data_IF_443047681655
#
_entry.id   IF_443047681655
#
_cell.length_a   1.000
_cell.length_b   1.000
_cell.length_c   1.000
_cell.angle_alpha   90.00
_cell.angle_beta   90.00
_cell.angle_gamma   90.00
#
_symmetry.space_group_name_H-M   'P 1'
#
loop_
_entity.id
_entity.type
_entity.pdbx_description
1 polymer ?
#
# COMPACT_ATOMS: atom_id res chain seq x y z
N UNK A 1 -7.15 9.29 12.83
CA UNK A 1 -6.74 9.96 11.70
C UNK A 1 -7.55 10.95 11.06
N UNK A 2 -7.04 12.01 10.24
CA UNK A 2 -7.76 13.02 9.54
C UNK A 2 -8.35 12.43 8.52
N UNK A 3 -9.43 12.37 7.95
CA UNK A 3 -9.84 11.38 7.43
C UNK A 3 -10.94 12.43 5.93
N UNK A 4 -10.66 13.67 6.19
CA UNK A 4 -11.41 14.49 5.17
C UNK A 4 -10.81 14.59 3.75
N UNK A 5 -9.42 14.46 3.44
CA UNK A 5 -9.14 14.37 2.18
C UNK A 5 -9.55 13.37 1.99
N UNK A 6 -9.19 12.17 2.44
CA UNK A 6 -9.90 10.66 1.76
C UNK A 6 -10.83 10.77 1.52
N UNK A 7 -11.93 11.05 2.05
CA UNK A 7 -13.21 11.03 1.95
C UNK A 7 -13.11 11.90 0.73
N UNK A 8 -13.07 13.10 0.20
CA UNK A 8 -12.73 13.56 -0.55
C UNK A 8 -12.50 13.00 -1.86
N UNK A 9 -11.13 12.21 -1.77
CA UNK A 9 -10.75 11.43 -3.15
C UNK A 9 -11.72 9.85 -3.27
N UNK A 10 -12.27 9.76 -2.26
CA UNK A 10 -13.57 8.91 -2.20
C UNK A 10 -14.70 9.08 -3.07
N UNK A 11 -15.28 10.13 -2.48
CA UNK A 11 -16.40 10.96 -2.96
C UNK A 11 -15.90 11.29 -4.78
N UNK A 12 -14.85 12.00 -5.36
CA UNK A 12 -14.31 11.60 -6.42
C UNK A 12 -14.40 10.23 -7.25
N UNK A 13 -13.77 9.08 -6.28
CA UNK A 13 -14.19 7.59 -7.10
C UNK A 13 -15.44 7.15 -7.72
N UNK A 14 -15.92 7.95 -7.03
CA UNK A 14 -17.73 7.31 -6.89
C UNK A 14 -18.65 7.62 -8.00
N UNK A 15 -17.69 9.08 -8.83
CA UNK A 15 -19.05 9.73 -9.70
C UNK A 15 -18.99 8.78 -10.99
N UNK A 16 -19.75 8.83 -11.60
CA UNK A 16 -20.26 7.87 -13.12
C UNK A 16 -19.66 7.95 -13.62
N UNK A 17 -19.24 9.09 -14.31
CA UNK A 17 -18.54 9.99 -15.72
C UNK A 17 -17.33 9.88 -15.71
N UNK A 18 -17.02 9.12 -14.89
CA UNK A 18 -15.23 8.78 -14.87
C UNK A 18 -14.71 7.35 -15.01
N UNK A 19 -13.58 7.07 -16.34
CA UNK A 19 -13.20 5.64 -16.71
C UNK A 19 -12.98 4.89 -15.55
N UNK A 20 -13.07 3.70 -15.10
CA UNK A 20 -12.70 2.64 -13.94
C UNK A 20 -11.18 2.79 -14.10
N UNK A 21 -10.21 3.17 -14.51
CA UNK A 21 -8.94 3.25 -14.76
C UNK A 21 -8.60 4.56 -13.46
N UNK A 22 -9.57 5.52 -14.14
CA UNK A 22 -9.42 6.90 -13.03
C UNK A 22 -9.90 6.52 -11.95
N UNK A 23 -11.27 5.90 -11.60
CA UNK A 23 -11.77 5.62 -10.68
C UNK A 23 -11.07 4.85 -9.05
N UNK A 24 -9.83 4.06 -9.98
CA UNK A 24 -8.85 3.19 -9.67
C UNK A 24 -7.74 4.02 -9.01
N UNK A 25 -7.53 4.50 -9.39
CA UNK A 25 -5.99 5.45 -9.32
C UNK A 25 -6.23 6.50 -8.23
N UNK A 26 -7.94 6.95 -7.89
CA UNK A 26 -8.19 7.67 -6.90
C UNK A 26 -8.31 7.01 -5.47
N UNK A 27 -8.75 5.78 -5.87
CA UNK A 27 -8.44 5.16 -4.62
C UNK A 27 -6.98 4.53 -4.46
N UNK A 28 -6.49 4.27 -5.20
CA UNK A 28 -5.37 3.99 -4.64
C UNK A 28 -4.35 5.30 -3.99
N UNK A 29 -4.95 6.55 -4.66
CA UNK A 29 -4.48 7.56 -3.69
C UNK A 29 -5.02 7.63 -2.36
N UNK A 30 -5.62 7.24 -1.93
CA UNK A 30 -6.55 7.95 -0.56
C UNK A 30 -5.81 6.33 -0.10
N UNK A 31 -5.84 5.32 -0.31
CA UNK A 31 -5.12 4.61 0.49
C UNK A 31 -3.58 4.87 0.89
N UNK A 32 -2.88 4.87 -0.35
CA UNK A 32 -1.01 5.61 -0.14
C UNK A 32 -1.19 6.61 0.97
N UNK A 33 -2.58 7.93 0.55
CA UNK A 33 -2.70 8.65 1.71
C UNK A 33 -2.89 8.08 3.53
N UNK A 34 -3.00 6.82 3.59
CA UNK A 34 -3.66 6.25 4.46
C UNK A 34 -2.47 5.46 5.44
N UNK A 35 -1.99 4.66 4.60
CA UNK A 35 -0.99 4.18 4.75
C UNK A 35 0.26 4.84 4.79
N UNK A 36 0.02 6.14 4.82
CA UNK A 36 1.28 7.22 5.02
C UNK A 36 1.49 7.86 6.23
N UNK A 37 0.31 7.87 6.30
CA UNK A 37 -0.28 8.56 7.73
C UNK A 37 0.20 7.45 9.04
N UNK A 38 -0.69 6.34 8.74
CA UNK A 38 -0.63 5.16 9.56
C UNK A 38 1.23 5.05 9.86
N UNK A 39 1.96 4.69 8.76
CA UNK A 39 2.97 4.40 8.49
C UNK A 39 3.90 5.77 9.77
N UNK A 40 3.92 6.64 9.24
CA UNK A 40 4.11 8.20 10.28
C UNK A 40 3.64 8.09 11.73
N UNK A 41 2.62 7.57 12.10
CA UNK A 41 2.05 7.20 13.24
C UNK A 41 2.65 6.23 14.25
N UNK A 42 2.71 4.90 13.88
CA UNK A 42 3.20 3.97 13.99
C UNK A 42 5.00 3.72 13.58
N UNK A 43 5.50 4.68 13.63
CA UNK A 43 7.31 4.77 13.18
C UNK A 43 7.68 3.53 12.31
N UNK A 44 6.52 3.26 11.60
CA UNK A 44 7.06 1.89 10.39
C UNK A 44 7.34 2.73 8.89
N UNK A 45 8.14 4.03 9.37
CA UNK A 45 8.51 4.34 8.09
C UNK A 45 9.70 3.86 7.11
N UNK A 46 10.27 3.38 8.27
CA UNK A 46 11.59 2.61 7.73
C UNK A 46 12.18 1.74 8.73
N UNK A 47 12.40 0.77 8.19
CA UNK A 47 13.16 -1.03 8.61
C UNK A 47 13.96 -0.18 9.84
N UNK A 48 14.66 0.34 9.69
CA UNK A 48 16.15 0.76 10.77
C UNK A 48 16.37 1.91 10.68
N UNK A 49 16.32 2.86 12.20
CA UNK A 49 16.33 4.41 12.32
C UNK A 49 17.23 4.46 11.64
N UNK A 50 16.31 6.08 11.15
CA UNK A 50 16.82 6.73 9.61
C UNK A 50 18.52 7.36 10.08
N UNK A 51 18.60 7.85 10.92
CA UNK A 51 20.41 8.09 11.41
C UNK A 51 20.89 7.62 11.29
N UNK A 52 20.70 6.06 11.87
CA UNK A 52 21.69 5.10 12.05
C UNK A 52 21.65 4.36 10.55
N UNK A 53 20.94 4.10 9.69
CA UNK A 53 20.95 3.58 8.68
C UNK A 53 21.73 4.68 7.69
N UNK A 54 21.93 5.95 7.91
CA UNK A 54 22.50 6.56 7.39
C UNK A 54 23.79 6.62 7.03
N UNK A 55 24.02 6.65 8.84
CA UNK A 55 25.66 6.39 9.36
C UNK A 55 26.60 5.06 8.34
N UNK A 56 25.35 3.93 7.78
CA UNK A 56 26.32 2.54 7.51
C UNK A 56 25.64 2.69 6.25
N UNK A 57 24.87 3.46 5.18
CA UNK A 57 24.84 3.40 3.63
C UNK A 57 25.68 4.16 2.88
N UNK A 58 26.15 4.61 3.41
CA UNK A 58 27.74 4.76 2.42
C UNK A 58 28.70 3.81 2.33
N UNK A 59 29.15 3.27 3.79
CA UNK A 59 29.63 1.88 3.50
C UNK A 59 28.91 0.72 3.12
N UNK A 60 27.64 0.80 2.88
CA UNK A 60 27.00 0.14 1.81
C UNK A 60 27.30 -0.06 0.82
N UNK A 61 27.18 1.40 0.00
CA UNK A 61 27.33 1.71 -1.28
C UNK A 61 28.27 1.70 -1.64
N UNK A 62 29.18 1.76 -1.04
CA UNK A 62 30.64 1.56 -1.66
C UNK A 62 31.30 0.08 -1.60
N UNK A 63 30.87 -0.71 -0.42
CA UNK A 63 30.83 -2.13 -1.68
C UNK A 63 29.75 -2.77 -2.36
N UNK A 64 29.26 -2.26 -2.58
CA UNK A 64 27.98 -2.82 -3.85
C UNK A 64 28.39 -1.96 -5.03
N UNK A 65 29.20 -1.09 -4.99
CA UNK A 65 29.59 -0.41 -6.33
C UNK A 65 30.91 -1.09 -6.73
N UNK A 66 31.79 -1.38 -5.76
CA UNK A 66 33.14 -1.54 -5.73
C UNK A 66 32.68 -3.17 -6.68
N UNK A 67 31.91 -3.72 -5.89
CA UNK A 67 31.34 -5.50 -6.29
C UNK A 67 30.98 -5.53 -7.65
N UNK A 68 29.91 -3.87 -8.00
CA UNK A 68 29.50 -4.15 -9.50
C UNK A 68 30.56 -3.99 -10.10
N UNK A 69 31.20 -2.67 -10.03
CA UNK A 69 32.59 -2.42 -11.11
C UNK A 69 33.36 -3.79 -11.12
N UNK A 70 33.66 -4.19 -10.27
CA UNK A 70 34.87 -5.86 -10.73
C UNK A 70 34.43 -6.73 -11.09
N UNK A 71 32.65 -7.03 -11.31
CA UNK A 71 32.30 -8.09 -11.36
C UNK A 71 31.04 -7.94 -12.70
N UNK A 72 31.01 -6.85 -13.24
CA UNK A 72 30.56 -6.72 -14.30
C UNK A 72 31.07 -5.14 -15.12
N UNK A 73 30.77 -5.02 -16.38
CA UNK A 73 30.94 -4.27 -17.76
C UNK A 73 29.57 -3.42 -17.48
N UNK A 74 29.74 -2.54 -16.13
CA UNK A 74 28.64 -0.94 -15.98
C UNK A 74 28.82 0.04 -16.39
N UNK A 75 28.04 0.82 -17.32
CA UNK A 75 28.61 1.87 -17.20
C UNK A 75 28.34 2.54 -15.92
N UNK A 76 29.43 4.09 -15.75
CA UNK A 76 29.26 4.58 -14.57
C UNK A 76 27.75 5.17 -14.44
N UNK A 77 27.35 5.43 -15.89
CA UNK A 77 25.95 6.09 -15.27
C UNK A 77 24.98 5.26 -14.67
N UNK A 78 25.19 3.90 -14.85
CA UNK A 78 24.34 2.67 -14.14
C UNK A 78 24.54 2.49 -13.09
N UNK A 79 25.64 3.12 -12.48
CA UNK A 79 26.36 2.81 -10.78
C UNK A 79 26.20 3.74 -9.96
N UNK A 80 26.13 5.15 -10.83
CA UNK A 80 25.39 6.39 -10.04
C UNK A 80 24.11 6.12 -9.84
N UNK A 81 23.13 5.73 -10.83
CA UNK A 81 21.64 4.77 -10.60
C UNK A 81 21.63 4.42 -9.44
N UNK A 82 22.32 3.00 -9.31
CA UNK A 82 22.32 2.45 -8.31
C UNK A 82 22.73 3.19 -6.59
N UNK A 83 23.84 3.63 -6.74
CA UNK A 83 23.82 4.23 -5.61
C UNK A 83 22.84 5.64 -5.07
N UNK A 84 21.97 5.92 -5.80
CA UNK A 84 20.74 6.71 -5.70
C UNK A 84 19.47 5.91 -5.37
N UNK A 85 19.33 4.79 -5.46
CA UNK A 85 19.17 3.30 -4.83
C UNK A 85 19.05 3.25 -3.52
N UNK A 86 20.33 2.98 -2.87
CA UNK A 86 20.13 2.37 -2.07
C UNK A 86 19.64 2.99 -0.27
N UNK A 87 19.70 4.43 -0.01
CA UNK A 87 18.86 4.97 0.70
C UNK A 87 17.33 4.46 0.33
N UNK A 88 16.76 4.17 -0.58
CA UNK A 88 15.20 3.85 -0.52
C UNK A 88 15.35 1.85 -0.04
N UNK A 89 16.43 1.30 0.26
CA UNK A 89 16.83 -0.17 0.90
C UNK A 89 15.82 0.34 2.41
N UNK A 90 16.42 0.90 3.39
CA UNK A 90 15.50 1.59 4.28
C UNK A 90 14.03 1.58 4.87
N UNK A 91 13.22 1.55 2.81
CA UNK A 91 11.75 1.47 2.86
C UNK A 91 11.10 0.36 3.19
N UNK A 92 10.32 0.26 4.45
CA UNK A 92 9.56 -1.05 3.70
C UNK A 92 8.85 -1.25 2.51
N UNK A 93 8.40 -2.18 1.68
CA UNK A 93 7.70 -2.82 0.62
C UNK A 93 6.30 -1.74 0.85
N UNK A 94 5.64 -1.44 -0.30
CA UNK A 94 4.54 -1.08 0.10
C UNK A 94 3.10 -1.84 0.39
N UNK A 95 3.49 -3.16 0.53
CA UNK A 95 2.52 -4.56 0.18
C UNK A 95 2.63 -4.49 2.26
N UNK A 96 3.82 -4.68 2.42
CA UNK A 96 4.49 -4.91 3.80
C UNK A 96 3.83 -3.85 5.20
N UNK A 97 4.23 -2.83 4.64
CA UNK A 97 3.26 -1.79 5.03
C UNK A 97 2.00 -1.84 5.29
N UNK A 98 1.09 -2.14 3.89
CA UNK A 98 -0.29 -2.48 3.94
C UNK A 98 -0.72 -4.02 4.33
N UNK A 99 0.15 -4.69 4.98
CA UNK A 99 -0.14 -5.67 5.76
C UNK A 99 -0.26 -5.59 7.14
N UNK A 100 0.74 -4.59 7.50
CA UNK A 100 0.93 -4.38 9.25
C UNK A 100 -0.39 -3.42 9.18
N UNK A 101 -0.57 -2.36 8.19
CA UNK A 101 -1.97 -1.22 8.43
C UNK A 101 -2.84 -2.19 9.08
N UNK A 102 -3.00 -3.38 7.78
CA UNK A 102 -4.60 -4.23 8.16
C UNK A 102 -4.31 -4.73 9.37
N UNK A 103 -3.49 -5.58 10.10
CA UNK A 103 -3.99 -5.94 11.15
C UNK A 103 -3.80 -4.79 11.80
N UNK A 104 -2.95 -3.98 11.87
CA UNK A 104 -2.89 -2.97 13.64
C UNK A 104 -4.29 -2.27 13.70
N UNK A 105 -5.47 -1.98 12.84
CA UNK A 105 -6.54 -1.39 12.66
C UNK A 105 -7.18 -2.09 12.45
N UNK A 106 -7.10 -3.64 12.94
CA UNK A 106 -8.01 -4.92 12.78
C UNK A 106 -9.31 -4.68 11.43
N UNK A 107 -8.60 -4.42 9.78
CA UNK A 107 -9.71 -4.43 9.31
C UNK A 107 -9.86 -5.64 8.87
N UNK A 108 -11.04 -5.98 8.30
CA UNK A 108 -11.83 -7.31 7.58
C UNK A 108 -11.32 -7.18 6.55
N UNK A 109 -9.68 -7.81 6.49
CA UNK A 109 -9.14 -8.01 5.40
C UNK A 109 -7.80 -8.46 5.28
N UNK A 110 -7.55 -9.87 4.09
CA UNK A 110 -6.30 -10.89 4.44
C UNK A 110 -5.39 -10.02 4.06
N UNK A 111 -4.16 -11.12 4.02
CA UNK A 111 -2.93 -10.76 3.08
C UNK A 111 -3.68 -10.42 1.96
N UNK A 112 -3.85 -11.70 1.05
CA UNK A 112 -4.47 -11.35 -0.17
C UNK A 112 -4.66 -11.02 -0.87
N UNK A 113 -6.18 -9.68 0.26
CA UNK A 113 -6.62 -8.50 -0.14
C UNK A 113 -5.55 -7.56 -0.26
N UNK A 114 -4.38 -7.42 0.15
CA UNK A 114 -3.26 -6.49 0.27
C UNK A 114 -2.51 -6.74 -0.65
N UNK A 115 -2.66 -8.22 -1.60
CA UNK A 115 -1.73 -8.44 -2.60
C UNK A 115 -2.15 -8.01 -3.53
N UNK A 116 -3.04 -8.40 -3.82
CA UNK A 116 -4.17 -7.85 -4.56
C UNK A 116 -4.81 -6.77 -4.90
N UNK A 117 -4.35 -5.99 -3.60
CA UNK A 117 -4.48 -4.58 -3.96
C UNK A 117 -3.65 -3.72 -4.46
N UNK A 118 -2.30 -4.50 -4.19
CA UNK A 118 -0.93 -4.22 -4.42
C UNK A 118 -0.63 -4.67 -5.81
N UNK A 119 -1.11 -5.56 -6.52
CA UNK A 119 -0.91 -5.84 -7.80
C UNK A 119 -1.60 -4.61 -8.32
N UNK A 120 -2.84 -4.60 -8.41
CA UNK A 120 -3.81 -3.31 -9.04
C UNK A 120 -3.60 -2.21 -9.00
N UNK A 121 -3.03 -1.87 -8.06
CA UNK A 121 -2.20 -0.23 -8.16
C UNK A 121 -0.75 -0.71 -8.78
N UNK A 122 -0.19 -1.13 -8.82
CA UNK A 122 1.27 -1.36 -9.50
C UNK A 122 0.77 -1.19 -11.16
N UNK A 123 -0.18 -2.16 -11.39
CA UNK A 123 -0.61 -1.70 -12.45
C UNK A 123 -1.43 -0.29 -13.39
N UNK A 124 -2.41 -0.27 -12.52
CA UNK A 124 -2.95 1.53 -12.78
C UNK A 124 -1.91 2.79 -12.36
N UNK A 125 -0.43 2.71 -11.69
CA UNK A 125 -0.19 3.46 -11.43
C UNK A 125 1.12 3.40 -12.62
N UNK A 126 1.41 2.65 -12.79
CA UNK A 126 2.50 2.21 -14.46
C UNK A 126 2.44 2.28 -15.46
N UNK A 127 0.74 1.30 -15.54
CA UNK A 127 0.46 0.98 -17.40
C UNK A 127 -1.23 1.59 -17.05
N UNK A 128 -1.30 2.26 -16.49
CA UNK A 128 -2.62 3.09 -16.51
C UNK A 128 -4.54 2.20 -16.60
N UNK A 129 -3.39 0.96 -16.85
CA UNK A 129 -4.99 -0.08 -16.58
C UNK A 129 -4.78 -1.02 -16.22
N UNK A 130 -6.08 -1.84 -15.97
CA UNK A 130 -6.17 -2.90 -14.96
C UNK A 130 -5.96 -4.48 -15.88
N UNK A 131 -5.57 -5.40 -15.35
CA UNK A 131 -4.74 -6.46 -16.41
C UNK A 131 -5.33 -7.44 -16.48
N UNK A 132 -6.99 -7.46 -16.76
CA UNK A 132 -7.59 -8.24 -17.27
C UNK A 132 -9.41 -7.74 -18.21
N UNK A 133 -9.74 -7.98 -19.09
CA UNK A 133 -10.91 -7.39 -19.60
C UNK A 133 -12.29 -7.64 -18.72
N UNK A 134 -12.30 -7.62 -17.12
CA UNK A 134 -12.81 -7.82 -16.34
C UNK A 134 -12.65 -5.87 -14.80
N UNK A 135 -12.32 -5.60 -15.67
CA UNK A 135 -12.04 -3.70 -15.25
C UNK A 135 -12.58 -3.86 -13.79
N UNK A 136 -14.06 -4.13 -14.25
CA UNK A 136 -15.03 -3.61 -13.23
C UNK A 136 -15.20 -4.26 -11.92
N UNK A 137 -14.80 -5.63 -12.02
CA UNK A 137 -14.33 -6.87 -10.94
C UNK A 137 -13.12 -6.23 -10.05
N UNK A 138 -11.97 -5.81 -10.92
CA UNK A 138 -10.75 -4.94 -10.70
C UNK A 138 -11.05 -4.18 -9.69
N UNK A 139 -12.19 -3.35 -10.25
CA UNK A 139 -12.32 -2.06 -9.68
C UNK A 139 -13.28 -1.94 -7.93
N UNK A 140 -14.32 -2.87 -8.54
CA UNK A 140 -14.34 -3.63 -6.95
C UNK A 140 -13.71 -4.11 -6.12
N UNK A 141 -13.00 -5.04 -6.34
CA UNK A 141 -11.94 -5.25 -5.16
C UNK A 141 -11.37 -4.09 -4.92
N UNK A 142 -10.77 -2.85 -5.13
CA UNK A 142 -9.98 -2.09 -5.30
C UNK A 142 -11.36 -0.92 -3.87
N UNK A 143 -12.25 -0.71 -4.42
CA UNK A 143 -13.72 -0.04 -3.76
C UNK A 143 -13.63 -1.14 -1.87
N UNK A 144 -13.77 -2.47 -2.52
CA UNK A 144 -14.23 -3.46 -1.08
C UNK A 144 -12.61 -2.79 -0.01
N UNK A 145 -11.28 -2.98 -0.59
CA UNK A 145 -10.36 -3.01 0.11
C UNK A 145 -10.52 -1.61 1.04
N UNK A 146 -10.71 -0.85 0.05
CA UNK A 146 -10.91 1.04 0.80
C UNK A 146 -12.09 1.09 1.65
N UNK A 147 -13.18 0.53 1.57
CA UNK A 147 -14.27 0.58 2.10
C UNK A 147 -14.14 -0.21 3.36
N UNK A 148 -12.91 -1.18 3.47
CA UNK A 148 -12.91 -2.06 4.82
C UNK A 148 -11.94 -1.21 5.60
N UNK A 149 -10.90 -0.33 4.67
CA UNK A 149 -9.95 0.00 5.57
C UNK A 149 -10.40 1.33 6.46
N UNK A 150 -11.91 1.92 5.58
CA UNK A 150 -12.39 3.18 6.00
C UNK A 150 -13.28 2.49 7.79
N UNK A 151 -14.20 1.65 7.09
CA UNK A 151 -14.56 1.16 8.47
C UNK A 151 -13.89 0.65 9.66
N UNK A 152 -13.29 -0.25 9.28
CA UNK A 152 -12.42 -0.11 10.18
C UNK A 152 -11.69 1.04 10.73
N UNK A 153 -10.91 2.01 10.37
CA UNK A 153 -10.64 3.24 11.22
C UNK A 153 -11.91 3.86 11.88
N UNK A 154 -12.90 3.90 11.23
CA UNK A 154 -13.98 4.46 12.33
C UNK A 154 -14.92 3.51 13.03
N UNK A 155 -14.15 1.78 13.35
CA UNK A 155 -15.14 1.48 14.49
C UNK A 155 -16.01 1.04 14.34
N UNK A 156 -16.53 0.61 12.90
CA UNK A 156 -17.45 0.35 12.37
C UNK A 156 -17.82 -0.77 12.51
N UNK A 157 -19.17 -1.30 13.50
CA UNK A 157 -19.26 -2.82 13.43
C UNK A 157 -20.81 -3.21 13.00
N UNK A 158 -21.32 -1.98 12.09
CA UNK A 158 -22.25 -2.22 11.48
C UNK A 158 -22.66 -2.95 10.17
N UNK A 159 -23.75 -2.92 9.44
CA UNK A 159 -23.88 -4.11 7.94
C UNK A 159 -23.24 -2.98 7.19
N UNK A 160 -23.32 -3.01 5.95
CA UNK A 160 -22.23 -2.30 4.64
C UNK A 160 -22.35 -2.92 3.39
N UNK A 161 -22.19 -2.85 2.65
CA UNK A 161 -22.67 -3.49 0.98
C UNK A 161 -21.18 -3.51 0.77
N UNK A 162 -21.23 -5.00 0.42
CA UNK A 162 -19.20 -5.33 -0.15
C UNK A 162 -19.34 -4.98 -1.67
N UNK A 163 -18.54 -4.28 -1.87
CA UNK A 163 -18.72 -3.99 -3.26
C UNK A 163 -18.33 -5.07 -4.48
N UNK A 164 -17.78 -6.06 -3.86
CA UNK A 164 -17.54 -7.52 -4.95
C UNK A 164 -18.56 -7.99 -5.24
N UNK A 165 -19.67 -7.79 -4.44
CA UNK A 165 -20.89 -8.44 -4.64
C UNK A 165 -22.18 -8.33 -4.80
N UNK A 166 -22.10 -7.15 -3.99
CA UNK A 166 -23.31 -5.76 -3.91
C UNK A 166 -24.21 -6.24 -2.83
N UNK A 167 -23.89 -7.05 -2.08
CA UNK A 167 -24.39 -8.04 -1.07
C UNK A 167 -24.04 -7.59 0.17
N UNK A 168 -25.10 -7.28 1.27
CA UNK A 168 -25.14 -6.70 2.47
C UNK A 168 -24.20 -7.95 3.22
N UNK A 169 -22.93 -7.20 3.73
CA UNK A 169 -22.09 -8.04 4.58
C UNK A 169 -22.04 -7.70 6.04
N UNK A 170 -21.41 -7.67 7.60
CA UNK A 170 -21.32 -7.65 8.33
C UNK A 170 -20.16 -7.52 8.43
N UNK A 171 -19.80 -6.95 9.34
CA UNK A 171 -18.33 -7.04 10.10
C UNK A 171 -18.35 -7.49 11.33
N UNK A 172 -17.70 -8.68 11.19
CA UNK A 172 -17.79 -10.00 12.19
C UNK A 172 -16.98 -8.78 13.83
N UNK A 173 -17.95 -9.26 14.25
CA UNK A 173 -17.12 -8.70 16.08
C UNK A 173 -15.79 -9.31 16.05
N UNK A 174 -14.66 -8.70 16.73
CA UNK A 174 -13.38 -8.65 16.83
C UNK A 174 -13.45 -9.84 17.63
N UNK A 175 -12.95 -11.19 17.34
CA UNK A 175 -12.03 -11.96 18.19
C UNK A 175 -10.87 -11.66 18.29
N UNK A 176 -10.49 -11.20 19.40
CA UNK A 176 -9.00 -11.13 19.74
C UNK A 176 -8.32 -12.19 19.35
N UNK A 177 -7.20 -12.67 18.25
CA UNK A 177 -6.48 -13.57 18.19
C UNK A 177 -5.70 -13.28 19.27
N UNK A 178 -5.51 -14.73 19.63
CA UNK A 178 -4.78 -15.02 20.94
C UNK A 178 -3.14 -15.25 19.95
N UNK A 179 -2.45 -13.93 19.61
CA UNK A 179 -1.35 -14.45 18.97
C UNK A 179 -0.42 -14.77 20.22
N UNK A 180 0.47 -15.40 20.68
CA UNK A 180 1.57 -15.81 21.30
C UNK A 180 3.01 -14.77 20.91
N UNK A 181 2.65 -13.93 21.85
CA UNK A 181 3.84 -13.10 22.03
C UNK A 181 4.98 -13.26 21.87
N UNK A 182 5.82 -13.15 21.17
CA UNK A 182 7.76 -13.64 20.68
C UNK A 182 8.05 -13.44 21.90
#
# INVERSE_FOLDING_TARGET
YNLSDVIDIIALAKQIHITPELRGLYIVSAVDVLRGRWAKKHKSSYIFEKNSFKKYSGDIKIHILEYLEENFDISKKYLDLVGKKIPELNRPAFRDQLKEMIYSIDANLTEEDADTFGHNRNLLVHEASFASDEDLKELMSIFYFMDSLVLAILNYHGRYVDARTGSFASIRPYQPQTHPKP
#
